data_IF_931351979831
#
_entry.id   IF_931351979831
#
_cell.length_a   1.000
_cell.length_b   1.000
_cell.length_c   1.000
_cell.angle_alpha   90.00
_cell.angle_beta   90.00
_cell.angle_gamma   90.00
#
_symmetry.space_group_name_H-M   'P 1'
#
loop_
_entity.id
_entity.type
_entity.pdbx_description
1 polymer ?
#
# COMPACT_ATOMS: atom_id res chain seq x y z
N UNK A 1 3.41 -13.81 10.51
CA UNK A 1 2.70 -12.27 9.86
C UNK A 1 2.13 -11.68 11.02
N UNK A 2 1.20 -11.88 11.48
CA UNK A 2 0.18 -11.12 12.43
C UNK A 2 1.10 -10.62 13.62
N UNK A 3 1.65 -11.18 14.37
CA UNK A 3 2.59 -11.04 15.00
C UNK A 3 3.40 -9.52 14.75
N UNK A 4 4.14 -9.78 13.74
CA UNK A 4 4.97 -9.13 13.34
C UNK A 4 4.42 -7.53 12.98
N UNK A 5 3.55 -7.69 12.23
CA UNK A 5 1.96 -6.38 12.39
C UNK A 5 1.92 -6.05 13.69
N UNK A 6 1.69 -7.45 14.38
CA UNK A 6 1.16 -6.30 15.98
C UNK A 6 2.64 -6.44 16.75
N UNK A 7 3.73 -6.38 16.65
CA UNK A 7 4.50 -5.86 17.23
C UNK A 7 5.16 -4.12 16.60
N UNK A 8 4.79 -4.22 15.51
CA UNK A 8 5.18 -2.92 14.49
C UNK A 8 6.10 -3.15 13.92
N UNK A 9 6.46 -4.04 13.75
CA UNK A 9 7.54 -4.37 13.10
C UNK A 9 7.66 -4.48 11.36
N UNK A 10 6.31 -3.62 11.16
CA UNK A 10 5.86 -3.48 9.72
C UNK A 10 5.48 -2.53 9.30
N UNK A 11 5.86 -1.39 8.36
CA UNK A 11 5.29 -0.32 8.00
C UNK A 11 4.18 -0.14 6.72
N UNK A 12 4.22 -1.67 6.36
CA UNK A 12 3.45 -1.69 4.76
C UNK A 12 3.02 -2.77 4.57
N UNK A 13 2.48 -3.24 3.92
CA UNK A 13 1.82 -5.12 3.42
C UNK A 13 1.18 -4.85 2.25
N UNK A 14 1.85 -5.73 1.28
CA UNK A 14 1.91 -5.81 -0.04
C UNK A 14 1.53 -7.96 0.41
N UNK A 15 -0.12 -7.54 -0.26
CA UNK A 15 -0.59 -9.37 0.02
C UNK A 15 -1.67 -9.45 -1.48
N UNK A 16 -0.89 -9.80 -2.16
CA UNK A 16 -1.54 -10.52 -3.14
C UNK A 16 -2.15 -11.97 -3.19
N UNK A 17 -3.05 -12.05 -3.41
CA UNK A 17 -3.70 -13.86 -3.28
C UNK A 17 -3.57 -14.46 -4.98
N UNK A 18 -3.65 -15.46 -4.93
CA UNK A 18 -4.00 -16.05 -6.40
C UNK A 18 -5.38 -16.63 -5.79
N UNK A 19 -5.76 -17.72 -6.92
CA UNK A 19 -6.93 -18.86 -6.69
C UNK A 19 -6.63 -19.53 -5.71
N UNK A 20 -5.80 -19.81 -4.81
CA UNK A 20 -6.06 -20.86 -3.70
C UNK A 20 -6.43 -20.53 -2.49
N UNK A 21 -8.04 -21.40 -2.12
CA UNK A 21 -8.90 -21.07 -1.20
C UNK A 21 -8.24 -20.44 0.19
N UNK A 22 -7.17 -21.48 0.51
CA UNK A 22 -6.42 -21.69 2.04
C UNK A 22 -5.78 -20.54 1.55
N UNK A 23 -5.03 -20.23 0.26
CA UNK A 23 -4.24 -18.42 0.63
C UNK A 23 -5.14 -17.01 0.25
N UNK A 24 -6.62 -17.65 0.23
CA UNK A 24 -7.21 -16.06 0.23
C UNK A 24 -7.70 -15.89 1.49
N UNK A 25 -8.04 -16.94 2.15
CA UNK A 25 -8.40 -17.03 3.40
C UNK A 25 -7.10 -16.16 4.75
N UNK A 26 -5.75 -16.85 4.51
CA UNK A 26 -4.84 -16.19 5.66
C UNK A 26 -4.87 -15.16 4.94
N UNK A 27 -4.81 -14.22 3.75
CA UNK A 27 -4.97 -13.23 3.25
C UNK A 27 -5.75 -11.94 3.87
N UNK A 28 -6.86 -12.66 3.93
CA UNK A 28 -7.96 -12.01 4.73
C UNK A 28 -7.18 -11.63 6.14
N UNK A 29 -6.90 -12.47 7.19
CA UNK A 29 -6.36 -11.76 8.15
C UNK A 29 -5.14 -11.31 8.24
N UNK A 30 -4.25 -11.24 7.77
CA UNK A 30 -3.04 -10.43 7.09
C UNK A 30 -3.98 -9.17 7.23
N UNK A 31 -4.45 -8.72 5.85
CA UNK A 31 -4.88 -7.89 5.47
C UNK A 31 -6.08 -6.70 6.78
N UNK A 32 -6.41 -7.38 7.70
CA UNK A 32 -7.40 -7.32 8.65
C UNK A 32 -6.57 -6.38 9.79
N UNK A 33 -5.33 -7.25 10.05
CA UNK A 33 -4.12 -6.70 11.05
C UNK A 33 -3.55 -5.78 10.59
N UNK A 34 -3.39 -4.84 9.64
CA UNK A 34 -2.61 -4.75 8.85
C UNK A 34 -3.66 -3.22 8.56
N UNK A 35 -5.17 -3.37 8.55
CA UNK A 35 -5.92 -2.42 8.49
C UNK A 35 -6.35 -1.53 10.12
N UNK A 36 -6.22 -3.03 11.09
CA UNK A 36 -6.72 -2.59 12.46
C UNK A 36 -5.07 -1.76 13.51
N UNK A 37 -4.30 -1.82 12.50
CA UNK A 37 -2.80 -1.27 12.45
C UNK A 37 -2.71 0.14 12.04
N UNK A 38 -3.65 0.39 10.98
CA UNK A 38 -3.26 1.60 10.13
C UNK A 38 -1.83 2.16 9.20
N UNK A 39 -1.95 0.47 8.85
CA UNK A 39 -0.82 0.44 7.90
C UNK A 39 -1.58 0.40 6.89
N UNK A 40 -0.49 0.75 5.71
CA UNK A 40 -0.72 0.84 4.16
C UNK A 40 -0.82 -0.85 3.73
N UNK A 41 -1.67 -1.37 3.22
CA UNK A 41 -1.43 -2.24 2.61
C UNK A 41 -2.18 -2.49 0.95
N UNK A 42 -1.25 -3.55 -0.08
CA UNK A 42 -1.95 -3.11 -1.34
C UNK A 42 -2.23 -4.35 -1.64
N UNK A 43 -3.32 -5.36 -2.63
CA UNK A 43 -3.79 -6.61 -2.69
C UNK A 43 -3.43 -6.87 -4.74
N UNK A 44 -2.70 -5.51 -4.99
CA UNK A 44 -2.04 -6.47 -6.47
C UNK A 44 -0.45 -5.45 -6.28
N UNK A 45 0.27 -6.55 -7.05
CA UNK A 45 1.86 -5.82 -7.69
C UNK A 45 1.55 -4.84 -8.62
N UNK A 46 1.10 -4.41 -9.12
CA UNK A 46 1.06 -3.34 -9.91
C UNK A 46 0.72 -1.88 -8.57
N UNK A 47 -0.64 -2.06 -7.72
CA UNK A 47 -0.20 -1.11 -6.87
C UNK A 47 0.47 -0.63 -6.04
N UNK A 48 1.46 -1.94 -5.73
CA UNK A 48 2.89 -2.09 -4.87
C UNK A 48 3.92 -1.08 -5.78
N UNK A 49 3.76 -1.63 -7.07
CA UNK A 49 4.79 -0.91 -7.55
C UNK A 49 4.63 0.64 -7.86
N UNK A 50 2.96 0.79 -8.06
CA UNK A 50 3.42 2.42 -7.76
C UNK A 50 3.33 3.28 -6.57
N UNK A 51 3.02 2.71 -5.48
CA UNK A 51 3.71 2.90 -4.73
C UNK A 51 4.70 3.24 -4.16
N UNK A 52 5.88 2.20 -4.72
CA UNK A 52 6.99 2.13 -4.36
C UNK A 52 7.32 3.69 -5.39
N UNK A 53 7.06 3.35 -6.51
CA UNK A 53 7.62 4.37 -7.49
C UNK A 53 6.98 6.11 -6.52
N UNK A 54 5.84 6.54 -6.05
CA UNK A 54 5.37 7.28 -5.06
C UNK A 54 6.61 7.80 -4.23
N UNK A 55 6.28 6.91 -3.32
CA UNK A 55 7.57 6.98 -2.49
C UNK A 55 8.89 7.27 -3.02
N UNK A 56 9.69 6.98 -4.00
CA UNK A 56 10.64 7.37 -4.51
C UNK A 56 10.31 8.84 -5.28
N UNK A 57 9.68 9.34 -5.62
CA UNK A 57 9.70 10.61 -5.86
C UNK A 57 9.51 11.52 -4.92
N UNK A 58 8.40 10.94 -3.64
CA UNK A 58 8.16 11.80 -2.37
C UNK A 58 10.15 12.43 -1.79
N UNK A 59 10.74 11.43 -1.96
CA UNK A 59 12.15 11.11 -1.42
C UNK A 59 12.96 12.09 -2.25
N UNK A 60 12.92 11.94 -3.61
CA UNK A 60 13.96 12.90 -4.11
C UNK A 60 13.07 14.53 -4.60
N UNK A 61 11.68 15.14 -4.39
CA UNK A 61 11.34 16.29 -4.26
C UNK A 61 10.20 16.77 -3.69
N UNK A 62 10.25 17.67 -3.51
CA UNK A 62 8.57 18.13 -2.41
C UNK A 62 7.19 18.06 -3.39
N UNK A 63 6.49 17.54 -3.64
CA UNK A 63 5.18 17.65 -4.23
C UNK A 63 4.79 18.94 -3.75
N UNK A 64 4.58 19.74 -5.21
CA UNK A 64 3.95 21.18 -4.89
C UNK A 64 2.49 21.06 -5.40
N UNK A 65 1.48 22.41 -5.44
CA UNK A 65 0.07 22.31 -5.54
C UNK A 65 0.17 22.98 -7.26
N UNK A 66 -1.12 22.28 -7.67
CA UNK A 66 -1.09 23.07 -9.08
C UNK A 66 -2.67 23.15 -8.66
N UNK A 67 -3.29 24.34 -9.75
CA UNK A 67 -5.03 24.44 -9.65
C UNK A 67 -5.52 24.13 -10.91
N UNK A 68 -6.63 23.28 -10.73
CA UNK A 68 -7.11 22.91 -11.73
C UNK A 68 -7.61 23.82 -13.01
N UNK A 69 -7.28 24.94 -13.13
CA UNK A 69 -7.84 26.02 -14.43
C UNK A 69 -6.10 25.86 -14.59
N UNK A 70 -5.29 25.62 -14.01
CA UNK A 70 -3.55 25.26 -14.66
C UNK A 70 -3.28 24.54 -15.30
N UNK A 71 -4.42 23.25 -14.89
CA UNK A 71 -4.08 22.27 -15.67
C UNK A 71 -5.51 22.20 -17.20
N UNK A 72 -6.55 22.98 -16.63
CA UNK A 72 -7.60 23.03 -18.08
C UNK A 72 -6.46 24.04 -18.85
N UNK A 73 -6.08 24.64 -18.76
CA UNK A 73 -5.25 26.27 -19.82
C UNK A 73 -3.99 25.88 -20.43
N UNK A 74 -3.81 24.36 -19.96
CA UNK A 74 -2.47 23.82 -21.00
C UNK A 74 -3.00 22.47 -22.13
#
# INVERSE_FOLDING_TARGET
MLDRISAGDVDLVVNTVGSDPDSVRDGLEIRRAALQRGLPYFTTAAAARAAAGAIKAVRLESIGVRSLQEIHSA
#
